data_IF_051635399253
#
_entry.id   IF_051635399253
#
_cell.length_a   1.000
_cell.length_b   1.000
_cell.length_c   1.000
_cell.angle_alpha   90.00
_cell.angle_beta   90.00
_cell.angle_gamma   90.00
#
_symmetry.space_group_name_H-M   'P 1'
#
loop_
_entity.id
_entity.type
_entity.pdbx_description
1 polymer ?
#
# COMPACT_ATOMS: atom_id res chain seq x y z
N UNK A 1 5.95 -27.58 30.01
CA UNK A 1 4.54 -28.02 29.46
C UNK A 1 4.39 -26.97 28.06
N UNK A 2 4.27 -27.46 26.64
CA UNK A 2 4.14 -27.12 25.66
C UNK A 2 3.13 -25.84 25.49
N UNK A 3 3.24 -24.74 24.60
CA UNK A 3 2.81 -23.21 24.53
C UNK A 3 1.23 -23.72 24.31
N UNK A 4 0.21 -22.90 24.34
CA UNK A 4 -1.00 -23.28 24.17
C UNK A 4 -1.13 -22.76 22.38
N UNK A 5 -0.39 -21.78 21.98
CA UNK A 5 -0.32 -21.49 20.73
C UNK A 5 0.26 -22.24 19.86
N UNK A 6 1.39 -22.56 20.22
CA UNK A 6 2.43 -24.04 19.36
C UNK A 6 1.61 -25.34 18.94
N UNK A 7 0.55 -25.51 20.30
CA UNK A 7 -0.40 -26.78 19.77
C UNK A 7 -1.65 -26.44 19.27
N UNK A 8 -2.01 -25.73 19.66
CA UNK A 8 -2.72 -25.00 18.23
C UNK A 8 -2.71 -25.03 16.69
N UNK A 9 -1.61 -24.58 16.88
CA UNK A 9 -0.68 -24.52 15.20
C UNK A 9 -0.46 -26.02 14.72
N UNK A 10 -0.28 -26.99 15.67
CA UNK A 10 -0.01 -28.40 15.48
C UNK A 10 -1.44 -29.05 14.70
N UNK A 11 -2.39 -29.18 15.91
CA UNK A 11 -3.31 -29.57 15.90
C UNK A 11 -4.06 -28.62 14.67
N UNK A 12 -4.26 -27.59 13.91
CA UNK A 12 -4.80 -26.87 12.38
C UNK A 12 -4.06 -27.81 11.74
N UNK A 13 -2.83 -28.03 11.64
CA UNK A 13 -1.60 -28.29 10.84
C UNK A 13 -2.28 -30.09 10.39
N UNK A 14 -2.41 -30.94 11.62
CA UNK A 14 -2.63 -32.19 11.69
C UNK A 14 -4.05 -32.64 11.38
N UNK A 15 -4.97 -31.79 11.10
CA UNK A 15 -6.53 -31.46 10.89
C UNK A 15 -7.04 -32.17 12.27
N UNK A 16 -6.31 -31.97 13.22
CA UNK A 16 -7.44 -32.80 14.54
C UNK A 16 -8.29 -32.06 14.66
N UNK A 17 -9.32 -32.98 15.65
CA UNK A 17 -10.79 -31.98 16.36
C UNK A 17 -10.16 -30.88 17.30
N UNK A 18 -10.41 -29.38 17.19
CA UNK A 18 -10.08 -28.51 17.87
C UNK A 18 -11.85 -27.93 18.13
N UNK A 19 -12.15 -27.85 19.11
CA UNK A 19 -13.65 -27.47 19.71
C UNK A 19 -13.87 -27.06 20.71
N UNK A 20 -14.98 -26.63 21.52
CA UNK A 20 -15.36 -27.00 22.90
C UNK A 20 -16.38 -27.84 23.42
N UNK A 21 -16.79 -27.91 24.83
CA UNK A 21 -17.58 -29.42 24.54
C UNK A 21 -19.03 -28.97 24.48
N UNK A 22 -19.87 -30.25 24.13
CA UNK A 22 -20.89 -29.65 23.60
C UNK A 22 -22.13 -29.03 23.96
N UNK A 23 -22.25 -27.60 23.27
CA UNK A 23 -23.24 -26.95 23.96
C UNK A 23 -22.54 -25.51 24.11
N UNK A 24 -21.56 -25.54 24.37
CA UNK A 24 -20.61 -24.16 24.75
C UNK A 24 -20.73 -23.16 23.62
N UNK A 25 -20.72 -21.77 23.21
CA UNK A 25 -20.52 -20.70 22.38
C UNK A 25 -18.89 -19.89 23.10
N UNK A 26 -18.77 -19.85 22.31
CA UNK A 26 -17.06 -18.82 22.11
C UNK A 26 -16.92 -17.89 23.69
N UNK A 27 -18.14 -17.23 23.73
CA UNK A 27 -18.02 -16.38 24.55
C UNK A 27 -18.02 -16.82 26.76
N UNK A 28 -18.53 -18.05 26.47
CA UNK A 28 -18.96 -18.63 27.50
C UNK A 28 -18.10 -20.33 27.69
N UNK A 29 -17.57 -20.34 26.58
CA UNK A 29 -16.51 -21.96 27.30
C UNK A 29 -15.19 -21.13 27.93
N UNK A 30 -14.69 -21.97 28.79
CA UNK A 30 -13.45 -21.86 29.59
C UNK A 30 -12.40 -22.34 29.04
N UNK A 31 -12.87 -23.65 28.50
CA UNK A 31 -11.83 -24.31 28.08
C UNK A 31 -11.64 -24.58 26.68
N UNK A 32 -10.68 -24.67 26.22
CA UNK A 32 -10.46 -24.87 24.38
C UNK A 32 -10.49 -26.70 24.23
N UNK A 33 -10.35 -27.68 23.62
CA UNK A 33 -10.51 -28.97 23.96
C UNK A 33 -9.33 -29.34 22.26
N UNK A 34 -7.88 -29.56 22.27
CA UNK A 34 -6.95 -29.76 21.44
C UNK A 34 -6.72 -31.01 21.44
N UNK A 35 -7.23 -31.78 20.69
CA UNK A 35 -6.79 -33.32 20.62
C UNK A 35 -7.41 -33.99 21.98
N UNK A 36 -5.93 -34.36 22.56
CA UNK A 36 -6.98 -35.33 24.10
C UNK A 36 -5.99 -34.19 25.26
N UNK A 37 -5.36 -33.08 24.91
CA UNK A 37 -5.39 -31.52 25.73
C UNK A 37 -6.33 -30.54 26.21
N UNK A 38 -6.64 -29.95 27.05
CA UNK A 38 -7.34 -29.05 27.72
C UNK A 38 -6.79 -28.30 27.71
N UNK A 39 -6.89 -26.74 27.30
CA UNK A 39 -6.29 -25.43 27.75
C UNK A 39 -7.14 -24.42 28.12
N UNK A 40 -6.91 -23.29 29.04
CA UNK A 40 -7.73 -22.21 29.06
C UNK A 40 -7.14 -21.55 28.19
N UNK A 41 -9.13 -20.78 27.76
CA UNK A 41 -9.37 -19.83 26.59
C UNK A 41 -8.51 -18.16 27.35
N UNK A 42 -8.24 -17.91 28.69
CA UNK A 42 -7.82 -16.66 28.87
C UNK A 42 -6.33 -16.98 29.52
N UNK A 43 -5.67 -17.95 29.30
CA UNK A 43 -4.29 -18.16 28.94
C UNK A 43 -3.64 -17.14 28.33
N UNK A 44 -2.73 -16.10 28.76
CA UNK A 44 -1.79 -15.59 27.92
C UNK A 44 -1.55 -16.48 26.85
N UNK A 45 -0.91 -16.35 25.27
CA UNK A 45 -0.13 -16.58 24.43
C UNK A 45 0.64 -15.84 24.00
N UNK A 46 1.89 -16.18 23.38
CA UNK A 46 2.97 -15.84 22.71
C UNK A 46 2.88 -14.68 22.09
N UNK A 47 1.70 -14.58 20.98
CA UNK A 47 1.24 -13.51 20.60
C UNK A 47 0.95 -12.49 21.19
N UNK A 48 1.47 -11.43 20.62
CA UNK A 48 2.24 -10.44 21.08
C UNK A 48 1.74 -8.71 20.37
N UNK A 49 1.02 -7.67 20.51
CA UNK A 49 0.38 -6.67 19.61
C UNK A 49 1.06 -5.47 20.34
N UNK A 50 1.89 -4.86 20.31
CA UNK A 50 2.25 -3.73 20.75
C UNK A 50 2.47 -3.58 22.29
N UNK A 51 2.86 -4.88 22.03
CA UNK A 51 3.24 -5.15 23.91
C UNK A 51 2.42 -5.66 24.65
N UNK A 52 1.18 -6.01 24.22
CA UNK A 52 -0.52 -6.33 24.77
C UNK A 52 -0.16 -7.77 24.22
N UNK A 53 -0.23 -8.63 25.56
CA UNK A 53 -0.29 -9.78 24.97
C UNK A 53 -1.91 -10.78 24.96
N UNK A 54 -2.36 -11.47 23.53
CA UNK A 54 -3.40 -11.43 23.52
C UNK A 54 -3.66 -13.36 24.04
N UNK A 55 -4.71 -13.40 24.69
CA UNK A 55 -5.04 -14.89 25.06
C UNK A 55 -5.87 -15.28 23.85
N UNK A 56 -5.93 -17.04 23.84
CA UNK A 56 -6.05 -17.79 23.43
C UNK A 56 -7.47 -17.93 22.85
N UNK A 57 -8.45 -17.32 23.88
CA UNK A 57 -9.91 -17.22 23.18
C UNK A 57 -9.97 -16.27 22.05
N UNK A 58 -9.10 -15.09 21.58
CA UNK A 58 -8.89 -14.11 20.25
C UNK A 58 -8.40 -15.09 19.44
N UNK A 59 -7.33 -15.84 19.47
CA UNK A 59 -6.62 -16.26 18.52
C UNK A 59 -7.52 -17.70 17.85
N UNK A 60 -8.36 -18.40 19.09
CA UNK A 60 -9.20 -19.10 18.23
C UNK A 60 -10.22 -18.49 17.36
N UNK A 61 -11.04 -17.28 18.24
CA UNK A 61 -12.11 -16.87 17.57
C UNK A 61 -11.90 -16.51 15.94
N UNK A 62 -10.18 -15.71 15.84
CA UNK A 62 -10.04 -15.65 14.63
C UNK A 62 -9.69 -16.48 13.43
N UNK A 63 -9.59 -17.77 14.30
CA UNK A 63 -9.01 -19.21 13.63
C UNK A 63 -10.50 -19.68 12.82
N UNK A 64 -11.81 -19.48 14.07
CA UNK A 64 -12.84 -19.65 13.46
C UNK A 64 -13.56 -18.89 12.49
N UNK A 65 -13.28 -17.58 12.57
CA UNK A 65 -13.93 -16.40 11.40
C UNK A 65 -12.93 -16.51 10.14
N UNK A 66 -11.76 -17.29 9.98
CA UNK A 66 -10.87 -17.05 8.97
C UNK A 66 -11.62 -17.05 7.48
N UNK A 67 -12.92 -17.34 7.23
CA UNK A 67 -13.24 -17.49 6.13
C UNK A 67 -14.53 -16.03 6.16
N UNK A 68 -14.45 -15.54 6.89
CA UNK A 68 -15.20 -14.51 7.17
C UNK A 68 -14.73 -12.90 6.82
N UNK A 69 -15.50 -12.38 6.48
CA UNK A 69 -15.20 -10.55 5.93
C UNK A 69 -14.86 -9.97 7.54
N UNK A 70 -14.05 -8.99 7.39
CA UNK A 70 -13.73 -8.19 8.55
C UNK A 70 -14.59 -7.57 9.48
N UNK A 71 -16.09 -7.28 8.85
CA UNK A 71 -16.79 -7.05 9.59
C UNK A 71 -17.54 -7.78 10.43
N UNK A 72 -17.74 -8.63 9.98
CA UNK A 72 -18.07 -9.73 10.61
C UNK A 72 -17.61 -10.49 12.00
N UNK A 73 -16.34 -10.75 11.47
CA UNK A 73 -15.48 -10.91 12.84
C UNK A 73 -15.40 -10.06 13.91
N UNK A 74 -15.66 -8.31 13.40
CA UNK A 74 -15.77 -7.15 14.16
C UNK A 74 -16.95 -7.70 15.56
N UNK A 75 -18.40 -7.50 14.73
CA UNK A 75 -18.84 -7.92 14.98
C UNK A 75 -19.67 -9.00 15.88
N UNK A 76 -18.99 -10.26 15.68
CA UNK A 76 -18.77 -11.05 16.58
C UNK A 76 -17.89 -11.10 17.77
N UNK A 77 -16.51 -10.29 17.90
CA UNK A 77 -16.07 -10.34 18.94
C UNK A 77 -16.79 -9.27 19.46
N UNK A 78 -17.64 -8.29 19.51
CA UNK A 78 -18.41 -6.84 20.33
C UNK A 78 -19.26 -7.91 20.79
N UNK A 79 -19.96 -8.84 20.00
CA UNK A 79 -21.08 -9.79 20.56
C UNK A 79 -20.67 -10.64 21.80
N UNK A 80 -19.18 -11.47 22.03
CA UNK A 80 -18.97 -12.17 22.73
C UNK A 80 -17.52 -11.20 23.69
N UNK A 81 -17.71 -10.71 24.04
CA UNK A 81 -17.28 -9.15 24.47
C UNK A 81 -15.78 -10.00 24.37
N UNK A 82 -15.00 -10.05 23.53
CA UNK A 82 -13.86 -9.95 22.79
C UNK A 82 -12.57 -9.03 22.55
N UNK A 83 -11.63 -8.84 22.50
CA UNK A 83 -11.19 -7.78 22.15
C UNK A 83 -10.55 -8.13 21.07
N UNK A 84 -10.81 -7.97 19.72
CA UNK A 84 -10.39 -7.99 18.33
C UNK A 84 -9.51 -7.53 17.71
N UNK A 85 -8.46 -8.33 16.93
CA UNK A 85 -7.39 -7.63 16.73
C UNK A 85 -7.68 -7.25 15.06
N UNK A 86 -6.51 -6.42 14.52
CA UNK A 86 -6.90 -5.68 13.37
C UNK A 86 -6.46 -6.75 12.18
N UNK A 87 -6.96 -6.00 11.38
CA UNK A 87 -7.60 -6.97 9.77
C UNK A 87 -5.95 -7.55 9.39
N UNK A 88 -4.76 -6.53 9.48
CA UNK A 88 -3.06 -6.69 9.17
C UNK A 88 -2.52 -8.05 9.88
N UNK A 89 -2.78 -7.85 11.40
CA UNK A 89 -2.83 -9.07 12.30
C UNK A 89 -3.48 -10.29 12.38
N UNK A 90 -4.50 -10.36 11.92
CA UNK A 90 -5.57 -11.35 11.47
C UNK A 90 -4.90 -12.07 10.52
N UNK A 91 -4.52 -10.91 9.54
CA UNK A 91 -4.19 -11.97 8.41
C UNK A 91 -3.07 -13.08 8.49
N UNK A 92 -2.06 -12.05 9.27
CA UNK A 92 -0.61 -12.44 9.52
C UNK A 92 -0.69 -13.94 10.54
N UNK A 93 -1.73 -13.80 11.76
CA UNK A 93 -1.94 -15.13 12.53
C UNK A 93 -2.51 -15.82 11.57
N UNK A 94 -3.79 -15.93 11.08
CA UNK A 94 -4.08 -16.95 10.14
C UNK A 94 -2.85 -17.66 9.50
N UNK A 95 -2.08 -16.76 8.65
CA UNK A 95 -1.51 -17.87 7.85
C UNK A 95 -0.14 -18.33 8.73
N UNK A 96 0.14 -18.03 9.67
CA UNK A 96 0.71 -18.48 10.35
C UNK A 96 0.40 -19.88 11.06
N UNK A 97 -0.72 -19.70 11.36
CA UNK A 97 -1.46 -20.82 12.15
C UNK A 97 -1.83 -22.31 10.89
N UNK A 98 -1.88 -21.75 9.61
CA UNK A 98 -2.19 -22.48 8.27
C UNK A 98 -0.81 -23.16 8.36
N UNK A 99 0.53 -22.72 8.87
CA UNK A 99 1.62 -22.77 8.17
C UNK A 99 2.15 -22.39 6.85
N UNK A 100 1.80 -21.70 6.75
CA UNK A 100 2.45 -20.47 5.11
C UNK A 100 3.49 -19.60 5.42
N UNK A 101 3.32 -19.58 6.84
CA UNK A 101 4.63 -18.70 7.78
C UNK A 101 5.36 -18.96 8.74
N UNK A 102 6.42 -19.63 8.59
CA UNK A 102 6.89 -20.08 9.77
C UNK A 102 7.09 -19.04 10.71
N UNK A 103 7.66 -17.82 10.97
CA UNK A 103 7.98 -16.87 11.70
C UNK A 103 6.75 -15.74 11.55
N UNK A 104 6.43 -15.30 13.05
CA UNK A 104 5.12 -13.73 12.72
C UNK A 104 6.28 -12.74 13.31
N UNK A 105 5.75 -11.78 13.07
CA UNK A 105 6.37 -10.44 13.86
C UNK A 105 5.71 -10.05 15.05
N UNK A 106 4.70 -10.96 15.43
CA UNK A 106 4.01 -10.35 16.41
C UNK A 106 3.87 -11.93 17.58
N UNK A 107 4.99 -12.65 17.32
CA UNK A 107 5.10 -14.29 18.11
C UNK A 107 6.37 -14.09 18.97
N UNK A 108 6.43 -13.53 20.32
CA UNK A 108 7.51 -13.39 21.21
C UNK A 108 7.94 -14.61 21.40
N UNK A 109 9.36 -14.95 21.29
CA UNK A 109 10.08 -15.88 21.87
C UNK A 109 10.23 -17.40 21.16
N UNK A 110 10.57 -16.75 19.45
CA UNK A 110 11.21 -18.20 18.77
C UNK A 110 12.22 -18.25 19.26
N UNK A 111 12.86 -18.71 20.70
CA UNK A 111 13.91 -19.81 20.62
C UNK A 111 13.76 -21.29 21.41
N UNK A 112 12.78 -22.21 20.72
CA UNK A 112 12.48 -23.19 21.11
C UNK A 112 12.99 -24.13 19.89
N UNK A 113 13.50 -24.80 19.86
CA UNK A 113 14.21 -25.83 19.26
C UNK A 113 13.19 -26.81 18.53
N UNK A 114 12.44 -26.90 17.07
CA UNK A 114 12.06 -28.04 16.95
C UNK A 114 12.78 -28.63 16.07
N UNK A 115 12.91 -29.51 16.68
CA UNK A 115 13.65 -30.91 15.82
C UNK A 115 12.62 -31.09 14.53
N UNK A 116 13.26 -30.63 12.96
CA UNK A 116 12.93 -31.03 11.65
C UNK A 116 13.26 -32.11 11.59
N UNK A 117 12.22 -33.64 12.02
CA UNK A 117 12.19 -34.54 10.96
C UNK A 117 11.29 -34.16 9.68
N UNK A 118 12.29 -34.11 8.80
CA UNK A 118 11.79 -33.60 7.49
C UNK A 118 12.10 -34.46 6.46
N UNK A 119 11.15 -35.01 5.80
CA UNK A 119 10.79 -36.32 4.79
C UNK A 119 10.14 -36.15 3.88
N UNK A 120 10.25 -35.29 2.33
CA UNK A 120 10.72 -35.80 1.48
C UNK A 120 9.05 -35.70 0.68
N UNK A 121 9.06 -34.82 -0.29
CA UNK A 121 10.03 -34.83 -1.71
C UNK A 121 9.57 -32.86 -2.74
N UNK A 122 10.22 -33.04 -3.58
CA UNK A 122 10.25 -33.49 -4.94
C UNK A 122 11.52 -33.07 -5.88
N UNK A 123 11.98 -33.79 -6.40
CA UNK A 123 12.91 -33.38 -7.75
C UNK A 123 13.92 -32.71 -8.16
N UNK A 124 15.26 -33.08 -7.67
CA UNK A 124 16.09 -32.31 -8.03
C UNK A 124 16.27 -33.50 -9.65
N UNK A 125 16.79 -32.89 -10.57
CA UNK A 125 17.05 -33.04 -11.80
C UNK A 125 18.58 -33.71 -11.43
N UNK A 126 18.92 -34.78 -11.85
CA UNK A 126 20.15 -35.15 -11.74
C UNK A 126 21.44 -34.71 -12.82
N UNK A 127 21.89 -33.76 -12.24
CA UNK A 127 23.31 -33.37 -12.72
C UNK A 127 24.48 -34.26 -12.10
N UNK A 128 24.57 -34.90 -13.21
CA UNK A 128 25.96 -35.88 -13.46
C UNK A 128 27.05 -35.19 -12.74
N UNK A 129 27.78 -35.44 -11.63
CA UNK A 129 29.27 -36.22 -11.04
C UNK A 129 29.20 -36.08 -9.93
N UNK A 130 28.94 -37.23 -9.24
CA UNK A 130 29.57 -37.66 -8.08
C UNK A 130 30.64 -38.05 -8.44
N UNK A 131 31.81 -37.29 -8.24
CA UNK A 131 32.94 -38.00 -7.76
C UNK A 131 33.25 -38.74 -6.70
N UNK A 132 33.38 -40.28 -7.13
CA UNK A 132 33.47 -41.22 -6.18
C UNK A 132 34.67 -40.51 -4.76
N UNK A 133 34.50 -40.09 -3.87
CA UNK A 133 34.74 -39.93 -2.91
C UNK A 133 35.36 -41.89 -2.41
N UNK A 134 36.67 -41.54 -2.22
CA UNK A 134 37.05 -42.64 -1.95
C UNK A 134 36.98 -43.27 -0.42
N UNK A 135 36.57 -44.52 -0.17
CA UNK A 135 36.42 -44.23 1.11
C UNK A 135 37.42 -44.59 1.86
N UNK A 136 38.29 -43.33 1.59
CA UNK A 136 39.77 -42.99 2.48
C UNK A 136 39.13 -42.39 3.83
N UNK A 137 39.09 -43.25 4.90
CA UNK A 137 38.72 -42.39 6.00
C UNK A 137 38.94 -40.84 6.16
N UNK A 138 40.25 -40.57 5.66
CA UNK A 138 41.05 -39.24 6.19
C UNK A 138 39.97 -38.04 5.31
N UNK A 139 39.39 -38.45 4.14
CA UNK A 139 38.25 -38.17 3.66
C UNK A 139 37.15 -37.63 4.16
N UNK A 140 36.19 -38.90 4.43
CA UNK A 140 35.30 -39.28 5.01
C UNK A 140 35.41 -37.73 6.76
N UNK A 141 36.88 -37.95 7.22
CA UNK A 141 36.57 -36.71 8.04
C UNK A 141 36.80 -35.01 7.70
N UNK A 142 37.13 -35.42 6.71
CA UNK A 142 37.24 -33.86 5.96
C UNK A 142 36.26 -33.26 5.69
N UNK A 143 34.85 -34.17 5.04
CA UNK A 143 33.78 -34.02 4.60
C UNK A 143 32.78 -33.52 5.62
N UNK A 144 33.08 -34.12 6.96
CA UNK A 144 32.29 -34.32 8.40
C UNK A 144 32.88 -32.72 8.68
N UNK A 145 33.98 -32.19 8.50
CA UNK A 145 33.80 -31.27 9.11
C UNK A 145 33.91 -29.94 8.11
N UNK A 146 33.58 -30.24 6.78
CA UNK A 146 33.44 -29.15 5.73
C UNK A 146 32.22 -27.83 5.61
N UNK A 147 32.27 -27.09 5.76
CA UNK A 147 30.97 -26.52 5.70
C UNK A 147 31.08 -25.45 4.29
N UNK A 148 30.63 -25.81 3.18
CA UNK A 148 29.89 -25.53 2.02
C UNK A 148 28.99 -23.78 2.30
N UNK A 149 29.81 -22.76 2.42
CA UNK A 149 29.39 -21.03 2.89
C UNK A 149 28.26 -20.62 1.83
N UNK A 150 29.05 -21.12 0.45
CA UNK A 150 27.70 -20.69 -0.77
C UNK A 150 27.82 -21.88 -1.90
N UNK A 151 26.39 -21.85 -2.27
CA UNK A 151 26.38 -22.65 -2.76
C UNK A 151 25.83 -22.19 -4.56
N UNK A 152 25.85 -22.55 -5.69
CA UNK A 152 25.60 -22.08 -7.07
C UNK A 152 24.21 -21.50 -6.64
N UNK A 153 22.94 -21.86 -6.33
CA UNK A 153 21.93 -21.77 -5.75
C UNK A 153 21.67 -20.44 -4.73
N UNK A 154 22.73 -20.86 -3.72
CA UNK A 154 22.79 -19.40 -2.80
C UNK A 154 23.04 -18.11 -3.78
N UNK A 155 24.00 -18.42 -4.49
CA UNK A 155 24.81 -17.51 -5.38
C UNK A 155 23.82 -16.42 -6.51
N UNK A 156 22.63 -17.11 -6.83
CA UNK A 156 21.56 -16.57 -7.54
C UNK A 156 20.71 -16.15 -6.56
N UNK A 157 20.72 -16.01 -5.31
CA UNK A 157 19.84 -15.48 -4.32
C UNK A 157 20.51 -14.56 -3.75
N UNK A 158 20.19 -13.21 -3.63
CA UNK A 158 20.56 -11.97 -2.71
C UNK A 158 21.22 -12.43 -1.36
N UNK A 159 21.46 -11.69 -0.38
CA UNK A 159 21.93 -11.64 0.87
C UNK A 159 20.32 -11.69 1.60
N UNK A 160 19.31 -10.89 0.97
CA UNK A 160 18.19 -10.58 1.76
C UNK A 160 17.17 -11.71 1.14
N UNK A 161 16.20 -12.44 2.05
CA UNK A 161 14.91 -13.19 1.44
C UNK A 161 14.30 -12.18 0.77
N UNK A 162 14.63 -12.15 -0.40
CA UNK A 162 12.99 -11.03 -0.68
C UNK A 162 12.38 -12.17 -1.56
N UNK A 163 11.23 -12.51 -1.31
CA UNK A 163 9.96 -12.83 -2.35
C UNK A 163 9.37 -11.96 -2.86
N UNK A 164 9.20 -12.08 -4.15
CA UNK A 164 8.16 -11.43 -5.07
C UNK A 164 6.98 -12.12 -5.50
N UNK A 165 6.91 -13.52 -4.95
CA UNK A 165 5.23 -14.18 -5.70
C UNK A 165 4.51 -13.43 -5.70
N UNK A 166 3.96 -12.19 -4.40
CA UNK A 166 3.29 -11.70 -4.23
C UNK A 166 2.84 -10.69 -5.25
N UNK A 167 4.15 -10.02 -5.56
CA UNK A 167 4.14 -8.98 -6.82
C UNK A 167 4.02 -9.16 -8.07
N UNK A 168 4.07 -10.61 -8.73
CA UNK A 168 4.11 -11.25 -9.90
C UNK A 168 2.86 -12.16 -9.75
N UNK A 169 2.18 -12.36 -8.72
CA UNK A 169 0.47 -13.02 -8.56
C UNK A 169 0.14 -11.73 -8.64
N UNK A 170 -0.40 -10.41 -8.48
CA UNK A 170 -0.52 -9.07 -8.61
C UNK A 170 -0.37 -8.19 -9.85
N UNK A 171 0.81 -8.96 -10.91
CA UNK A 171 0.88 -8.25 -12.12
C UNK A 171 0.21 -9.70 -13.02
N UNK A 172 0.25 -10.83 -12.44
CA UNK A 172 -0.73 -11.57 -13.41
C UNK A 172 -2.29 -11.36 -13.40
N UNK A 173 -2.66 -11.31 -12.09
CA UNK A 173 -4.33 -10.75 -11.93
C UNK A 173 -4.62 -9.45 -12.56
N UNK A 174 -3.80 -8.62 -12.78
CA UNK A 174 -4.18 -6.81 -12.97
C UNK A 174 -3.46 -6.86 -14.50
N UNK A 175 -2.63 -7.39 -15.01
CA UNK A 175 -1.98 -7.05 -16.71
C UNK A 175 -2.58 -8.02 -17.60
N UNK A 176 -2.16 -9.60 -16.97
CA UNK A 176 -2.40 -10.83 -17.75
C UNK A 176 -3.75 -10.97 -17.65
N UNK A 177 -4.78 -11.19 -16.43
CA UNK A 177 -6.19 -11.10 -16.90
C UNK A 177 -6.94 -10.52 -16.82
N UNK A 178 -6.66 -8.73 -16.95
CA UNK A 178 -7.48 -7.72 -17.52
C UNK A 178 -7.22 -7.29 -18.89
N UNK A 179 -7.27 -8.47 -20.12
CA UNK A 179 -7.46 -8.15 -21.20
C UNK A 179 -8.79 -8.43 -21.32
N UNK A 180 -9.12 -6.98 -21.70
CA UNK A 180 -10.83 -6.69 -22.05
C UNK A 180 -11.22 -7.88 -23.32
N UNK A 181 -12.37 -8.70 -23.01
CA UNK A 181 -12.70 -9.84 -23.79
C UNK A 181 -13.68 -9.11 -24.68
N UNK A 182 -13.35 -7.74 -25.18
CA UNK A 182 -14.08 -7.15 -26.16
C UNK A 182 -13.15 -6.87 -27.37
N UNK A 183 -12.84 -7.27 -28.51
CA UNK A 183 -12.28 -7.27 -29.64
C UNK A 183 -12.62 -8.12 -30.61
N UNK A 184 -13.56 -8.07 -30.84
CA UNK A 184 -14.23 -8.90 -32.45
C UNK A 184 -15.11 -7.77 -33.26
N UNK A 185 -13.98 -7.83 -34.24
CA UNK A 185 -14.08 -6.74 -35.58
C UNK A 185 -12.46 -6.58 -36.25
N UNK A 186 -12.98 -7.42 -37.68
CA UNK A 186 -11.99 -7.57 -37.99
C UNK A 186 -10.87 -6.25 -38.91
N UNK A 187 -10.06 -6.27 -39.58
CA UNK A 187 -9.32 -7.34 -40.23
C UNK A 187 -8.00 -6.93 -40.80
N UNK A 188 -7.05 -7.59 -40.80
CA UNK A 188 -5.88 -8.47 -42.15
C UNK A 188 -4.74 -7.42 -41.91
N UNK A 189 -3.70 -7.83 -42.22
CA UNK A 189 -2.51 -7.17 -42.56
C UNK A 189 -1.04 -6.71 -42.02
N UNK A 190 -0.45 -7.60 -41.68
CA UNK A 190 0.84 -7.17 -40.32
C UNK A 190 1.81 -6.68 -40.94
N UNK A 191 2.33 -5.63 -40.33
CA UNK A 191 3.58 -5.21 -40.71
C UNK A 191 4.75 -5.33 -39.54
N UNK A 192 5.87 -5.68 -39.21
CA UNK A 192 7.04 -6.03 -38.29
C UNK A 192 7.26 -4.26 -38.37
N UNK A 193 7.47 -3.67 -37.34
CA UNK A 193 8.40 -2.33 -37.61
C UNK A 193 9.45 -2.64 -36.55
N UNK A 194 10.22 -2.99 -36.78
CA UNK A 194 11.85 -2.72 -35.37
C UNK A 194 11.37 -1.78 -35.00
N UNK A 195 11.28 -1.52 -33.47
CA UNK A 195 11.67 -0.22 -33.02
C UNK A 195 12.51 -0.16 -31.87
N UNK A 196 13.60 0.48 -32.33
CA UNK A 196 14.60 1.08 -31.65
C UNK A 196 14.35 1.11 -29.79
N UNK A 197 15.00 0.87 -28.77
CA UNK A 197 14.68 0.99 -27.84
C UNK A 197 15.05 2.25 -27.65
N UNK A 198 14.13 2.80 -26.63
CA UNK A 198 14.72 4.23 -26.08
C UNK A 198 13.74 4.66 -24.77
N UNK A 199 14.03 5.40 -23.95
CA UNK A 199 13.17 4.64 -22.47
C UNK A 199 12.10 5.20 -22.68
N UNK A 200 11.04 4.57 -22.25
CA UNK A 200 9.06 4.20 -22.33
C UNK A 200 8.48 4.72 -20.74
N UNK A 201 9.59 5.49 -19.87
CA UNK A 201 8.58 6.17 -18.74
C UNK A 201 7.80 7.36 -19.16
N UNK A 202 8.11 7.96 -20.28
CA UNK A 202 6.80 8.72 -20.48
C UNK A 202 5.79 8.68 -21.56
N UNK A 203 5.91 7.69 -22.16
CA UNK A 203 4.72 7.28 -22.94
C UNK A 203 3.64 6.76 -22.06
N UNK A 204 3.36 6.23 -21.48
CA UNK A 204 2.23 5.93 -20.44
C UNK A 204 1.65 6.91 -19.68
N UNK A 205 2.28 8.09 -19.30
CA UNK A 205 1.34 9.20 -18.29
C UNK A 205 0.52 9.93 -18.83
N UNK A 206 0.58 9.52 -20.43
CA UNK A 206 -0.20 11.11 -21.48
C UNK A 206 -1.46 10.45 -21.58
N UNK A 207 -1.90 9.11 -21.19
CA UNK A 207 -3.07 8.37 -21.35
C UNK A 207 -3.87 8.80 -19.81
N UNK A 208 -2.93 8.97 -18.68
CA UNK A 208 -3.47 9.30 -17.09
C UNK A 208 -4.00 10.24 -16.81
N UNK A 209 -4.86 10.93 -16.18
CA UNK A 209 -5.45 11.51 -15.60
C UNK A 209 -4.37 12.65 -14.77
N UNK A 210 -4.04 14.01 -15.31
CA UNK A 210 -3.66 14.89 -14.82
C UNK A 210 -3.49 15.09 -13.06
N UNK A 211 -2.48 15.05 -11.90
CA UNK A 211 -2.74 15.43 -10.67
C UNK A 211 -2.60 16.90 -10.16
N UNK A 212 -3.56 17.35 -9.29
CA UNK A 212 -3.06 19.02 -8.68
C UNK A 212 -3.24 18.31 -7.05
N UNK A 213 -2.20 18.36 -6.47
CA UNK A 213 -1.61 18.15 -4.91
C UNK A 213 -2.39 19.88 -3.80
N UNK A 214 -2.97 19.17 -3.45
CA UNK A 214 -3.71 20.29 -2.29
C UNK A 214 -2.48 20.53 -0.94
N UNK A 215 -2.47 21.46 0.00
CA UNK A 215 -1.95 21.31 1.36
C UNK A 215 -2.80 20.43 1.92
N UNK A 216 -2.03 20.00 3.14
CA UNK A 216 -2.82 18.89 3.94
C UNK A 216 -3.12 19.68 5.08
N UNK A 217 -2.90 21.39 5.05
CA UNK A 217 -3.04 21.81 5.72
C UNK A 217 -4.20 22.61 6.63
N UNK A 218 -4.33 22.78 7.94
CA UNK A 218 -6.11 23.33 8.21
C UNK A 218 -6.51 24.74 8.28
N UNK A 219 -4.90 25.51 7.24
CA UNK A 219 -4.93 26.81 7.25
C UNK A 219 -4.88 26.76 5.40
N UNK A 220 -4.83 25.66 4.69
CA UNK A 220 -5.00 26.37 3.43
C UNK A 220 -6.46 27.14 3.08
N UNK A 221 -6.13 28.30 2.24
CA UNK A 221 -7.52 28.53 1.43
C UNK A 221 -8.44 27.43 0.59
N UNK A 222 -7.43 26.55 0.14
CA UNK A 222 -7.76 25.80 -1.13
C UNK A 222 -7.81 24.17 -0.11
N UNK A 223 -8.98 23.15 -0.26
CA UNK A 223 -9.05 22.38 0.42
C UNK A 223 -10.00 21.53 -0.56
N UNK A 224 -9.75 20.05 -0.07
CA UNK A 224 -10.71 19.00 -0.63
C UNK A 224 -12.17 19.33 -0.79
N UNK A 225 -13.02 19.98 0.23
CA UNK A 225 -14.19 20.75 0.49
C UNK A 225 -14.74 21.66 -0.21
N UNK A 226 -13.90 22.53 -0.46
CA UNK A 226 -13.99 23.83 -1.70
C UNK A 226 -13.75 23.57 -2.91
N UNK A 227 -12.62 22.79 -3.23
CA UNK A 227 -11.79 22.77 -4.76
C UNK A 227 -12.50 23.14 -5.32
N UNK A 228 -14.00 21.79 -5.61
CA UNK A 228 -14.62 21.68 -6.95
C UNK A 228 -15.17 22.56 -7.17
N UNK A 229 -15.84 23.48 -6.41
CA UNK A 229 -16.70 24.89 -6.26
C UNK A 229 -15.99 26.07 -6.86
N UNK A 230 -14.56 26.10 -6.45
CA UNK A 230 -13.16 27.11 -6.90
C UNK A 230 -13.16 26.78 -7.88
N UNK A 231 -12.48 25.87 -8.10
CA UNK A 231 -11.49 25.50 -9.54
C UNK A 231 -12.87 25.23 -10.59
N UNK A 232 -13.88 24.51 -10.52
CA UNK A 232 -14.86 23.99 -11.51
C UNK A 232 -16.16 25.55 -12.07
N UNK A 233 -16.38 26.10 -10.59
CA UNK A 233 -17.60 27.15 -10.88
C UNK A 233 -17.04 28.29 -10.71
N UNK A 234 -15.81 28.40 -10.42
CA UNK A 234 -15.08 29.53 -9.85
C UNK A 234 -15.48 30.53 -8.55
N UNK A 235 -16.09 29.87 -7.77
CA UNK A 235 -16.93 30.28 -6.79
C UNK A 235 -15.43 30.03 -5.53
N UNK A 236 -14.88 30.89 -4.82
CA UNK A 236 -14.52 30.47 -3.50
C UNK A 236 -15.67 30.05 -2.25
N UNK A 237 -15.68 29.40 -1.72
CA UNK A 237 -16.43 29.28 -0.85
C UNK A 237 -15.53 28.86 0.62
N UNK A 238 -15.60 29.53 1.64
CA UNK A 238 -14.26 29.68 3.03
C UNK A 238 -14.80 28.18 3.78
N UNK A 239 -13.42 27.72 3.68
CA UNK A 239 -13.11 26.29 4.18
C UNK A 239 -13.06 25.93 5.26
N UNK A 240 -13.44 26.96 6.20
CA UNK A 240 -13.96 26.96 7.64
C UNK A 240 -15.61 26.50 7.95
N UNK A 241 -16.42 27.17 6.69
CA UNK A 241 -17.49 26.93 6.75
C UNK A 241 -18.05 25.55 6.52
N UNK A 242 -17.83 24.99 5.79
CA UNK A 242 -18.10 23.70 4.91
C UNK A 242 -17.57 21.99 5.81
N UNK A 243 -18.42 21.47 6.06
CA UNK A 243 -17.87 20.24 5.81
C UNK A 243 -17.02 19.81 5.65
N UNK A 244 -15.31 18.96 6.75
CA UNK A 244 -14.50 18.52 6.10
C UNK A 244 -14.86 16.78 4.81
N UNK A 245 -14.40 17.05 3.98
CA UNK A 245 -14.54 16.34 3.32
C UNK A 245 -13.76 14.67 3.65
N UNK A 246 -14.12 13.96 3.62
CA UNK A 246 -13.59 12.41 4.20
C UNK A 246 -13.06 11.76 2.96
N UNK A 247 -12.74 12.37 2.03
CA UNK A 247 -12.49 11.53 0.55
C UNK A 247 -11.10 12.46 0.10
N UNK A 248 -9.80 12.16 -0.09
CA UNK A 248 -8.88 12.11 -0.35
C UNK A 248 -8.44 12.42 -1.30
N UNK A 249 -9.15 11.92 -2.53
CA UNK A 249 -9.35 11.88 -3.95
C UNK A 249 -10.50 12.19 -4.48
N UNK A 250 -10.18 13.75 -5.21
CA UNK A 250 -11.34 14.18 -6.05
C UNK A 250 -11.18 14.14 -7.63
N UNK A 251 -12.37 13.79 -8.43
CA UNK A 251 -12.12 14.38 -9.93
C UNK A 251 -12.60 15.60 -10.36
N UNK A 252 -12.12 16.59 -10.76
CA UNK A 252 -12.49 17.78 -11.16
C UNK A 252 -12.32 17.94 -12.67
N UNK A 253 -13.33 18.41 -13.53
CA UNK A 253 -13.67 18.59 -14.94
C UNK A 253 -13.15 20.32 -15.64
N UNK A 254 -12.11 20.32 -16.30
CA UNK A 254 -11.98 22.08 -17.18
C UNK A 254 -12.33 21.95 -18.29
N UNK A 255 -13.29 22.86 -18.73
CA UNK A 255 -13.75 22.93 -20.25
C UNK A 255 -12.76 24.35 -20.12
N UNK A 256 -11.96 23.81 -21.52
CA UNK A 256 -11.34 25.03 -21.88
C UNK A 256 -11.12 25.26 -23.47
N UNK A 257 -11.46 26.58 -24.14
CA UNK A 257 -11.00 26.30 -25.38
C UNK A 257 -9.80 26.47 -26.04
N UNK A 258 -9.01 25.83 -25.22
CA UNK A 258 -7.40 24.99 -25.41
C UNK A 258 -7.40 23.58 -25.98
N UNK A 259 -8.70 23.21 -25.44
CA UNK A 259 -8.93 21.84 -25.60
C UNK A 259 -10.43 21.56 -26.64
N UNK A 260 -10.66 20.01 -27.18
CA UNK A 260 -11.66 19.64 -27.82
C UNK A 260 -12.60 19.09 -26.74
N UNK A 261 -12.05 18.56 -26.03
CA UNK A 261 -13.06 17.84 -24.57
C UNK A 261 -12.99 18.23 -23.04
N UNK A 262 -13.30 18.29 -22.73
CA UNK A 262 -12.96 18.51 -21.07
C UNK A 262 -12.16 17.58 -20.65
N UNK A 263 -11.07 18.40 -19.85
CA UNK A 263 -9.56 17.75 -19.63
C UNK A 263 -10.69 17.13 -17.85
N UNK A 264 -10.28 16.22 -17.62
CA UNK A 264 -10.68 15.77 -15.92
C UNK A 264 -9.19 15.28 -15.27
N UNK A 265 -9.14 15.95 -13.69
CA UNK A 265 -8.01 16.21 -13.16
C UNK A 265 -8.49 15.36 -11.88
N UNK A 266 -6.75 14.78 -11.36
CA UNK A 266 -7.79 14.37 -10.27
C UNK A 266 -6.89 15.39 -9.03
N UNK A 267 -7.67 15.50 -7.98
CA UNK A 267 -7.10 16.67 -6.99
C UNK A 267 -6.97 15.95 -5.56
N UNK A 268 -5.87 15.79 -4.88
CA UNK A 268 -5.30 15.11 -3.96
C UNK A 268 -4.50 15.72 -2.69
N UNK A 269 -4.88 15.65 -1.35
CA UNK A 269 -4.90 16.28 -0.35
C UNK A 269 -3.36 15.47 0.58
N UNK A 270 -3.51 14.34 0.27
CA UNK A 270 -2.54 13.30 1.23
C UNK A 270 -1.55 12.37 -0.26
N UNK A 271 -0.52 12.97 -0.18
CA UNK A 271 0.38 12.42 -1.50
C UNK A 271 0.86 10.67 -0.39
N UNK A 272 1.15 10.84 0.38
CA UNK A 272 1.92 9.05 0.71
C UNK A 272 1.26 8.16 0.53
N UNK A 273 -0.48 7.91 0.89
CA UNK A 273 -0.93 6.73 0.92
C UNK A 273 -1.40 6.68 -1.31
N UNK A 274 -0.92 7.61 -1.79
CA UNK A 274 -1.58 7.74 -3.55
C UNK A 274 -0.33 7.56 -4.26
N UNK A 275 1.14 8.10 -3.93
CA UNK A 275 1.96 8.16 -4.30
C UNK A 275 3.39 7.38 -4.37
N UNK A 276 2.68 5.69 -3.94
CA UNK A 276 3.68 4.93 -3.90
C UNK A 276 4.42 4.09 -5.02
N UNK A 277 3.85 5.06 -6.33
CA UNK A 277 4.98 4.49 -7.68
C UNK A 277 5.51 5.65 -7.63
N UNK A 278 6.76 6.15 -8.70
CA UNK A 278 7.04 7.31 -8.86
C UNK A 278 6.80 7.97 -9.80
N UNK A 279 5.50 7.47 -11.16
CA UNK A 279 4.63 7.85 -12.25
C UNK A 279 4.08 8.54 -11.61
N UNK A 280 3.16 8.67 -10.27
CA UNK A 280 2.45 9.42 -9.93
C UNK A 280 2.54 11.21 -10.04
N UNK A 281 3.86 11.13 -9.72
CA UNK A 281 4.44 12.58 -9.36
C UNK A 281 4.58 12.90 -11.14
N UNK A 282 4.70 11.86 -12.23
CA UNK A 282 4.86 12.64 -13.63
C UNK A 282 3.79 13.46 -14.37
N UNK A 283 2.69 12.94 -13.83
CA UNK A 283 1.61 13.40 -13.88
C UNK A 283 1.09 14.62 -13.03
N UNK A 284 1.77 14.92 -11.97
CA UNK A 284 1.68 15.93 -11.05
C UNK A 284 1.37 17.45 -12.17
N UNK A 285 0.56 17.97 -12.55
CA UNK A 285 0.82 19.23 -13.04
C UNK A 285 0.82 20.69 -11.85
N UNK A 286 0.56 20.70 -11.19
CA UNK A 286 0.49 21.46 -9.93
C UNK A 286 0.41 21.37 -8.54
N UNK A 287 1.36 21.72 -7.45
CA UNK A 287 1.27 21.95 -6.57
C UNK A 287 0.83 22.97 -5.53
N UNK A 288 -0.67 23.10 -4.21
CA UNK A 288 -0.79 24.12 -3.92
C UNK A 288 0.40 23.97 -2.42
N UNK A 289 0.42 25.45 -2.35
CA UNK A 289 1.27 25.42 -0.59
C UNK A 289 0.95 26.54 0.31
N UNK A 290 0.81 26.43 1.87
CA UNK A 290 0.68 26.64 2.47
C UNK A 290 1.63 27.47 3.20
N UNK A 291 3.26 27.47 2.30
CA UNK A 291 4.18 28.25 2.71
C UNK A 291 5.15 27.39 3.83
N UNK A 292 4.76 26.66 4.28
CA UNK A 292 5.57 25.52 5.56
C UNK A 292 6.15 24.38 4.93
N UNK A 293 7.64 24.10 5.19
CA UNK A 293 8.08 23.37 4.69
C UNK A 293 7.74 21.87 4.97
N UNK A 294 7.42 21.76 5.76
CA UNK A 294 7.22 20.18 6.31
C UNK A 294 5.93 19.58 5.83
N UNK A 295 5.48 20.43 4.58
CA UNK A 295 4.50 20.11 3.41
C UNK A 295 4.92 19.48 2.92
N UNK A 296 6.47 19.33 2.69
CA UNK A 296 7.22 18.33 1.38
C UNK A 296 8.05 17.21 1.96
N UNK A 297 8.26 16.87 3.21
CA UNK A 297 8.82 15.74 3.87
C UNK A 297 8.52 14.75 3.60
N UNK A 298 7.44 14.33 2.68
CA UNK A 298 7.12 13.27 2.21
C UNK A 298 6.87 13.45 0.50
N UNK A 299 7.32 14.59 0.19
CA UNK A 299 7.20 14.44 -1.29
C UNK A 299 8.46 14.03 -2.17
N UNK A 300 8.48 13.84 -3.39
CA UNK A 300 9.80 13.00 -4.30
C UNK A 300 10.70 14.09 -4.34
N UNK A 301 10.60 15.29 -4.35
CA UNK A 301 11.81 16.13 -3.51
C UNK A 301 11.10 17.08 -2.63
N UNK A 302 12.18 17.06 -1.47
CA UNK A 302 11.67 18.00 0.09
C UNK A 302 12.00 18.93 0.20
N UNK A 303 13.35 19.50 -0.86
CA UNK A 303 13.91 21.06 -1.26
C UNK A 303 12.89 21.81 -1.82
N UNK A 304 12.14 22.80 -1.27
CA UNK A 304 10.94 23.22 -2.32
C UNK A 304 11.49 24.15 -3.45
N UNK A 305 12.64 24.27 -3.07
CA UNK A 305 13.47 25.14 -4.64
C UNK A 305 13.82 24.27 -5.66
N UNK A 306 13.80 23.50 -5.26
CA UNK A 306 14.23 21.99 -6.60
C UNK A 306 12.87 21.12 -6.59
N UNK A 307 12.13 21.45 -5.73
CA UNK A 307 10.25 21.37 -6.09
C UNK A 307 9.53 22.25 -6.81
N UNK A 308 10.07 23.18 -6.95
CA UNK A 308 9.02 24.50 -7.85
C UNK A 308 10.22 24.61 -8.95
N UNK A 309 11.01 24.20 -9.01
CA UNK A 309 11.75 24.03 -10.42
C UNK A 309 11.04 23.20 -11.16
N UNK A 310 10.65 22.03 -10.76
CA UNK A 310 10.13 20.55 -11.37
C UNK A 310 8.42 20.87 -11.57
N UNK A 311 7.78 21.53 -11.00
CA UNK A 311 6.53 21.73 -10.34
C UNK A 311 6.15 23.04 -10.66
N UNK A 312 4.65 23.39 -10.92
CA UNK A 312 4.41 24.55 -10.86
C UNK A 312 3.69 24.56 -9.85
N UNK A 313 4.49 25.53 -8.37
CA UNK A 313 3.51 25.89 -7.35
C UNK A 313 2.72 27.33 -7.28
N UNK A 314 1.66 27.15 -6.38
CA UNK A 314 0.29 28.10 -6.41
C UNK A 314 0.50 28.26 -4.79
N UNK A 315 0.32 29.35 -4.61
CA UNK A 315 0.12 29.90 -2.52
C UNK A 315 -1.28 30.98 -2.79
N UNK A 316 -2.29 30.66 -2.27
CA UNK A 316 -3.46 31.09 -2.32
C UNK A 316 -3.66 32.09 -1.28
N UNK A 317 -3.53 33.16 -0.96
CA UNK A 317 -4.15 34.20 0.26
C UNK A 317 -5.11 34.90 -0.04
N UNK A 318 -5.25 35.90 1.42
CA UNK A 318 -6.59 36.74 1.16
C UNK A 318 -5.83 37.88 0.12
N UNK A 319 -6.00 39.08 -0.19
CA UNK A 319 -5.76 40.10 -0.49
C UNK A 319 -5.56 41.13 0.89
N UNK A 320 -4.57 41.37 1.06
CA UNK A 320 -3.82 42.49 2.14
C UNK A 320 -3.15 41.46 2.66
N UNK A 321 -3.22 40.10 3.00
CA UNK A 321 -2.17 39.01 3.53
C UNK A 321 -0.49 39.22 3.42
N UNK A 322 -0.45 39.47 4.42
CA UNK A 322 1.46 39.21 4.37
C UNK A 322 1.90 37.76 3.21
N UNK A 323 2.75 38.16 2.36
CA UNK A 323 3.27 36.71 2.04
C UNK A 323 4.48 36.03 3.18
N UNK A 324 4.22 35.15 3.25
CA UNK A 324 5.51 34.64 4.06
C UNK A 324 6.82 34.31 3.37
N UNK A 325 7.99 34.98 4.20
CA UNK A 325 9.25 35.03 3.47
C UNK A 325 9.85 33.57 2.83
N UNK A 326 9.11 32.47 3.31
CA UNK A 326 9.42 31.03 2.94
C UNK A 326 9.19 31.14 1.57
N UNK A 327 7.59 31.46 1.54
CA UNK A 327 6.80 31.77 -0.45
C UNK A 327 7.55 32.65 -1.18
N UNK A 328 8.29 33.89 -0.46
CA UNK A 328 8.71 34.63 -1.11
C UNK A 328 10.03 34.16 -2.01
N UNK A 329 10.68 33.10 -0.95
CA UNK A 329 12.29 32.41 -1.66
C UNK A 329 11.86 31.40 -2.36
N UNK A 330 10.86 31.06 -2.44
CA UNK A 330 10.64 29.80 -3.76
C UNK A 330 9.83 30.73 -5.09
N UNK A 331 9.98 29.43 -6.01
CA UNK A 331 9.36 29.57 -7.58
C UNK A 331 8.25 29.28 -7.60
N UNK A 332 7.20 30.41 -6.67
CA UNK A 332 5.51 29.88 -6.52
C UNK A 332 4.56 30.77 -6.67
N UNK A 333 3.47 30.98 -7.15
CA UNK A 333 2.50 31.65 -8.28
C UNK A 333 1.85 31.84 -7.00
N UNK A 334 1.94 33.33 -5.78
CA UNK A 334 0.85 34.06 -5.48
C UNK A 334 -0.62 34.32 -6.38
N UNK A 335 -2.03 33.74 -5.60
CA UNK A 335 -2.79 33.83 -6.16
C UNK A 335 -3.87 35.00 -5.02
N UNK A 336 -4.21 35.69 -5.48
CA UNK A 336 -5.01 37.14 -3.98
C UNK A 336 -6.57 36.38 -4.35
N UNK A 337 -7.30 35.87 -3.44
CA UNK A 337 -8.29 35.60 -3.13
C UNK A 337 -9.31 37.06 -1.93
N UNK A 338 -9.84 37.39 -2.71
CA UNK A 338 -11.09 38.79 -2.15
C UNK A 338 -11.80 38.98 -1.15
N UNK A 339 -11.42 38.72 0.18
CA UNK A 339 -12.47 38.39 1.49
C UNK A 339 -14.10 38.93 0.96
N UNK A 340 -14.27 39.63 0.41
CA UNK A 340 -15.72 40.45 -0.05
C UNK A 340 -16.22 40.01 -1.28
N UNK A 341 -14.97 40.91 -2.36
CA UNK A 341 -15.51 40.80 -3.71
C UNK A 341 -15.88 39.38 -4.25
N UNK A 342 -16.48 38.48 -4.66
CA UNK A 342 -16.63 37.33 -5.43
C UNK A 342 -16.12 36.95 -6.33
N UNK A 343 -16.43 38.20 -7.16
CA UNK A 343 -16.62 38.55 -8.53
C UNK A 343 -15.57 38.23 -9.19
N UNK A 344 -14.39 38.88 -8.21
CA UNK A 344 -12.38 38.51 -8.80
C UNK A 344 -12.28 36.91 -8.94
N UNK A 345 -13.28 36.30 -8.00
CA UNK A 345 -12.32 34.73 -7.56
C UNK A 345 -12.51 33.79 -9.19
N UNK A 346 -13.54 34.28 -9.72
CA UNK A 346 -13.40 33.60 -11.68
C UNK A 346 -11.94 34.02 -12.10
N UNK A 347 -11.53 35.33 -12.42
CA UNK A 347 -10.33 36.23 -12.53
C UNK A 347 -8.76 35.04 -11.96
N UNK A 348 -9.06 35.13 -10.81
CA UNK A 348 -8.17 34.06 -9.77
C UNK A 348 -8.15 32.95 -10.24
N UNK A 349 -9.38 32.33 -10.55
CA UNK A 349 -9.15 30.81 -11.27
C UNK A 349 -8.65 30.38 -12.88
N UNK A 350 -9.40 31.35 -13.61
CA UNK A 350 -8.78 31.44 -14.91
C UNK A 350 -6.82 31.84 -14.56
N UNK A 351 -6.28 32.63 -14.15
CA UNK A 351 -5.05 32.65 -13.80
C UNK A 351 -4.35 31.62 -13.38
N UNK A 352 -5.01 30.62 -12.73
CA UNK A 352 -4.09 29.41 -12.25
C UNK A 352 -4.56 28.58 -12.94
N UNK A 353 -5.68 28.47 -13.86
CA UNK A 353 -6.07 27.48 -15.36
C UNK A 353 -5.04 28.07 -16.39
N UNK A 354 -4.57 28.92 -16.34
CA UNK A 354 -3.71 29.55 -17.87
C UNK A 354 -2.42 28.69 -17.71
N UNK A 355 -1.89 28.67 -16.04
CA UNK A 355 -0.63 28.16 -16.23
C UNK A 355 -0.66 26.78 -15.71
N UNK A 356 -1.70 25.94 -15.36
CA UNK A 356 -2.04 24.29 -15.50
C UNK A 356 -2.24 23.97 -17.29
N UNK A 357 -2.92 25.18 -17.38
CA UNK A 357 -3.28 23.98 -18.82
C UNK A 357 -1.93 24.40 -20.03
N UNK A 358 -1.64 25.70 -19.98
CA UNK A 358 -0.13 25.59 -20.53
C UNK A 358 0.83 24.55 -20.29
N UNK A 359 1.17 24.15 -19.17
CA UNK A 359 1.48 22.96 -18.52
C UNK A 359 0.95 21.63 -19.13
N UNK A 360 -0.23 21.87 -18.98
CA UNK A 360 -1.03 20.03 -19.81
C UNK A 360 -0.65 20.39 -21.38
N UNK A 361 -0.44 21.32 -21.97
CA UNK A 361 0.26 21.39 -23.72
C UNK A 361 1.39 20.96 -23.69
N UNK A 362 2.24 21.29 -22.95
CA UNK A 362 3.40 21.00 -22.58
C UNK A 362 3.64 19.88 -22.53
N UNK A 363 2.76 19.04 -21.72
CA UNK A 363 3.16 17.86 -21.73
C UNK A 363 2.74 17.25 -21.99
N UNK A 364 1.89 17.21 -23.17
CA UNK A 364 1.11 16.99 -24.29
C UNK A 364 -0.08 15.97 -24.16
N UNK A 365 -0.74 16.33 -23.20
CA UNK A 365 -2.16 15.97 -22.15
C UNK A 365 -2.99 16.08 -24.04
N UNK A 366 -3.47 15.06 -24.38
CA UNK A 366 -4.68 14.72 -25.21
C UNK A 366 -5.69 15.25 -24.74
N UNK A 367 -6.95 15.53 -25.50
CA UNK A 367 -8.32 16.06 -25.32
C UNK A 367 -8.96 14.67 -26.44
#
# INVERSE_FOLDING_TARGET
MSEPLIDLRQAIKDNKAIGFNEGESIGNAKVLNIGDKQYSLDAPTSFVINGKAFNLKVIYQCWVFRDSSSADYITECEKENIDGISFVERSELISWLKGEITNSAFIEGEKVRITEENGKNEEETPGKKKRKLSDDPLLKEIASNERVLIDHNKVLRGLKPKDFSSVAKDCELRILREKPTNAKGSDSSGRLSTSSSSPSSSKDARNKEPIIVLSPAASSLVRMSNVKEFLQEGKFLDPSKETASSSNLLAIQRKSSRFKTPIKLLVVDNVEKLFTKSEYWDRVVAIVTTGKDWQFKNYKYKDPQILFQKFNGFYFKYKGDAVPPSVKSWNVKVLDIDRVERFSDRQVVEQFWDTVENTLVAKRYKS
#
